data_IF_095688414326
#
_entry.id   IF_095688414326
#
_cell.length_a   1.000
_cell.length_b   1.000
_cell.length_c   1.000
_cell.angle_alpha   90.00
_cell.angle_beta   90.00
_cell.angle_gamma   90.00
#
_symmetry.space_group_name_H-M   'P 1'
#
loop_
_entity.id
_entity.type
_entity.pdbx_description
1 polymer ?
#
# COMPACT_ATOMS: atom_id res chain seq x y z
N UNK A 1 31.28 44.33 11.50
CA UNK A 1 30.88 42.91 12.74
C UNK A 1 29.63 41.95 11.45
N UNK A 2 30.33 41.23 10.27
CA UNK A 2 29.32 40.69 9.50
C UNK A 2 29.88 39.44 9.21
N UNK A 3 30.31 38.33 10.29
CA UNK A 3 31.43 37.19 9.64
C UNK A 3 31.27 36.16 10.94
N UNK A 4 30.73 36.57 11.91
CA UNK A 4 30.99 35.63 13.12
C UNK A 4 29.49 35.02 13.57
N UNK A 5 28.20 35.17 13.26
CA UNK A 5 26.67 35.35 12.96
C UNK A 5 26.56 33.76 12.53
N UNK A 6 27.22 33.79 11.23
CA UNK A 6 27.06 32.17 10.58
C UNK A 6 27.44 30.81 10.95
N UNK A 7 28.48 30.88 12.18
CA UNK A 7 28.63 29.57 12.77
C UNK A 7 27.88 29.03 14.02
N UNK A 8 27.17 30.48 15.00
CA UNK A 8 26.40 29.15 15.97
C UNK A 8 24.92 28.90 15.21
N UNK A 9 24.54 29.27 13.93
CA UNK A 9 23.40 28.80 13.62
C UNK A 9 23.19 26.90 13.21
N UNK A 10 24.57 26.95 12.68
CA UNK A 10 24.69 25.56 12.32
C UNK A 10 24.95 24.54 13.24
N UNK A 11 25.99 25.30 14.46
CA UNK A 11 25.68 24.20 15.43
C UNK A 11 24.61 24.34 16.55
N UNK A 12 23.84 25.09 16.56
CA UNK A 12 22.71 24.73 17.41
C UNK A 12 21.76 23.64 16.65
N UNK A 13 21.14 23.49 15.36
CA UNK A 13 20.69 22.38 14.38
C UNK A 13 21.51 20.98 14.90
N UNK A 14 22.77 21.12 15.02
CA UNK A 14 23.26 19.29 15.56
C UNK A 14 23.10 19.32 16.93
N UNK A 15 22.95 20.12 17.57
CA UNK A 15 22.63 20.46 19.39
C UNK A 15 21.20 19.86 19.43
N UNK A 16 20.03 20.20 18.66
CA UNK A 16 18.46 19.96 19.09
C UNK A 16 18.65 18.69 18.30
N UNK A 17 19.60 17.36 18.27
CA UNK A 17 19.44 16.51 18.41
C UNK A 17 18.61 15.75 19.57
N UNK A 18 17.95 16.08 20.01
CA UNK A 18 17.26 15.60 21.50
C UNK A 18 17.30 14.01 21.71
N UNK A 19 18.59 13.83 21.82
CA UNK A 19 18.77 12.58 22.66
C UNK A 19 18.70 11.28 22.17
N UNK A 20 19.40 10.49 21.62
CA UNK A 20 18.69 8.85 21.12
C UNK A 20 17.64 8.13 21.65
N UNK A 21 16.26 8.80 21.27
CA UNK A 21 15.28 7.74 21.65
C UNK A 21 15.33 6.54 20.92
N UNK A 22 15.91 5.64 22.01
CA UNK A 22 15.86 4.47 21.65
C UNK A 22 14.72 3.85 20.93
N UNK A 23 14.93 3.92 19.95
CA UNK A 23 13.82 3.17 18.08
C UNK A 23 13.37 2.19 19.37
N UNK A 24 12.26 2.33 20.34
CA UNK A 24 12.25 0.95 20.99
C UNK A 24 11.04 -0.15 20.50
N UNK A 25 11.31 -1.39 19.82
CA UNK A 25 10.89 -1.94 19.26
C UNK A 25 9.35 -2.03 20.33
N UNK A 26 7.95 -1.96 19.59
CA UNK A 26 6.77 -2.28 20.30
C UNK A 26 6.43 -3.74 20.04
N UNK A 27 6.77 -4.30 18.72
CA UNK A 27 6.10 -5.62 18.37
C UNK A 27 6.25 -4.99 16.65
N UNK A 28 5.84 -6.47 16.22
CA UNK A 28 5.90 -6.34 14.81
C UNK A 28 5.13 -7.77 14.23
N UNK A 29 5.15 -8.11 13.18
CA UNK A 29 4.69 -9.29 12.38
C UNK A 29 5.54 -9.26 10.84
N UNK A 30 5.47 -10.41 10.53
CA UNK A 30 6.14 -11.38 9.33
C UNK A 30 5.61 -12.49 8.49
N UNK A 31 5.24 -12.45 7.71
CA UNK A 31 4.69 -13.58 6.97
C UNK A 31 5.08 -13.55 5.52
N UNK A 32 5.23 -14.74 4.61
CA UNK A 32 5.22 -15.15 3.36
C UNK A 32 3.62 -15.57 3.31
N UNK A 33 2.99 -15.56 1.78
CA UNK A 33 1.48 -15.89 1.69
C UNK A 33 1.76 -16.16 0.53
N UNK A 34 0.81 -17.41 -0.40
CA UNK A 34 0.18 -17.58 -1.61
C UNK A 34 -1.02 -17.01 -1.51
N UNK A 35 -1.26 -16.38 -2.91
CA UNK A 35 -2.53 -15.63 -2.98
C UNK A 35 -2.95 -15.70 -4.87
N UNK A 36 -4.13 -15.91 -4.75
CA UNK A 36 -5.24 -15.67 -6.31
C UNK A 36 -6.32 -14.98 -6.25
N UNK A 37 -5.55 -14.11 -6.74
CA UNK A 37 -6.54 -12.67 -7.81
C UNK A 37 -7.40 -13.36 -8.70
N UNK A 38 -8.86 -13.66 -8.46
CA UNK A 38 -9.93 -13.75 -9.84
C UNK A 38 -10.82 -12.76 -9.78
N UNK A 39 -10.79 -11.85 -10.75
CA UNK A 39 -11.36 -10.80 -11.32
C UNK A 39 -12.88 -11.03 -11.74
N UNK A 40 -13.66 -10.50 -11.36
CA UNK A 40 -14.72 -10.94 -11.71
C UNK A 40 -15.20 -10.65 -13.24
N UNK A 41 -16.08 -11.16 -13.91
CA UNK A 41 -16.27 -11.61 -15.52
C UNK A 41 -16.32 -9.91 -16.08
N UNK A 42 -17.56 -9.24 -15.62
CA UNK A 42 -17.79 -7.98 -16.06
C UNK A 42 -16.06 -7.24 -16.04
N UNK A 43 -15.49 -7.16 -15.01
CA UNK A 43 -13.48 -6.90 -15.34
C UNK A 43 -13.23 -7.14 -15.96
N UNK A 44 -12.81 -8.77 -16.51
CA UNK A 44 -11.73 -9.42 -17.15
C UNK A 44 -12.41 -9.05 -18.56
N UNK A 45 -13.95 -8.75 -18.89
CA UNK A 45 -14.60 -8.70 -20.44
C UNK A 45 -14.38 -7.63 -20.67
N UNK A 46 -14.21 -6.19 -19.69
CA UNK A 46 -14.56 -4.75 -20.41
C UNK A 46 -12.89 -4.18 -20.45
N UNK A 47 -11.96 -5.26 -19.61
CA UNK A 47 -10.64 -5.23 -20.01
C UNK A 47 -9.96 -5.58 -20.33
N UNK A 48 -10.48 -6.64 -21.75
CA UNK A 48 -9.90 -7.32 -22.49
C UNK A 48 -9.36 -7.21 -23.73
N UNK A 49 -9.64 -5.24 -24.06
CA UNK A 49 -9.39 -4.68 -25.45
C UNK A 49 -8.52 -3.41 -24.55
N UNK A 50 -8.01 -3.53 -23.41
CA UNK A 50 -6.79 -1.97 -23.16
C UNK A 50 -5.96 -2.73 -21.74
N UNK A 51 -6.88 -2.87 -20.86
CA UNK A 51 -5.94 -3.58 -19.53
C UNK A 51 -5.32 -4.95 -19.64
N UNK A 52 -6.11 -5.38 -20.25
CA UNK A 52 -6.30 -7.02 -20.46
C UNK A 52 -5.67 -7.64 -18.97
N UNK A 53 -7.12 -7.49 -17.98
CA UNK A 53 -6.63 -8.32 -16.81
C UNK A 53 -7.50 -9.56 -16.69
N UNK A 54 -6.74 -10.22 -16.24
CA UNK A 54 -6.66 -11.99 -15.84
C UNK A 54 -6.52 -12.30 -15.07
N UNK A 55 -6.76 -13.13 -14.40
CA UNK A 55 -6.72 -13.41 -13.13
C UNK A 55 -4.98 -14.12 -12.66
N UNK A 56 -4.86 -14.26 -11.89
CA UNK A 56 -3.37 -14.38 -11.68
C UNK A 56 -2.99 -14.79 -9.91
N UNK A 57 -2.16 -16.07 -9.76
CA UNK A 57 -1.57 -16.28 -8.52
C UNK A 57 -0.48 -15.12 -8.29
N UNK A 58 0.24 -14.82 -7.23
CA UNK A 58 1.05 -14.45 -6.59
C UNK A 58 1.49 -14.69 -5.22
N UNK A 59 3.05 -14.25 -4.62
CA UNK A 59 3.60 -15.18 -3.70
C UNK A 59 4.15 -13.85 -3.03
N UNK A 60 3.65 -13.43 -1.96
CA UNK A 60 3.48 -12.27 -1.02
C UNK A 60 4.69 -12.35 -0.12
N UNK A 61 5.54 -11.13 0.54
CA UNK A 61 6.44 -11.22 1.41
C UNK A 61 5.81 -9.73 2.55
N UNK A 62 4.85 -10.13 3.44
CA UNK A 62 4.95 -8.88 3.68
C UNK A 62 4.86 -9.18 5.39
N UNK A 63 5.10 -7.30 6.28
CA UNK A 63 5.74 -7.26 7.61
C UNK A 63 5.08 -6.40 7.63
N UNK A 64 5.10 -5.78 9.16
CA UNK A 64 4.63 -4.28 9.62
C UNK A 64 5.59 -4.56 11.28
N UNK A 65 6.10 -3.25 11.84
CA UNK A 65 6.81 -3.33 12.72
C UNK A 65 6.27 -1.67 13.42
N UNK A 66 6.53 -1.64 14.86
CA UNK A 66 5.63 -0.78 15.72
C UNK A 66 6.68 -0.54 16.90
N UNK A 67 7.20 1.03 16.72
CA UNK A 67 8.51 1.50 17.35
C UNK A 67 7.82 2.60 18.28
N UNK A 68 8.29 2.94 19.20
CA UNK A 68 8.06 3.85 20.00
C UNK A 68 7.93 5.48 19.21
N UNK A 69 8.76 5.84 18.14
CA UNK A 69 8.49 6.71 16.95
C UNK A 69 7.63 6.73 15.85
N UNK A 70 6.86 5.53 15.76
CA UNK A 70 6.19 5.21 14.28
C UNK A 70 6.16 3.99 14.24
N UNK A 71 5.50 3.74 13.20
CA UNK A 71 4.93 2.67 12.60
C UNK A 71 5.62 2.46 11.25
N UNK A 72 5.94 0.83 10.84
CA UNK A 72 5.76 0.43 9.42
C UNK A 72 5.44 -0.66 8.68
N UNK A 73 5.19 -0.45 7.43
CA UNK A 73 4.39 -1.56 7.10
C UNK A 73 4.93 -1.75 5.45
N UNK A 74 5.18 -3.37 5.50
CA UNK A 74 5.12 -3.22 3.66
C UNK A 74 5.12 -4.25 3.30
N UNK A 75 5.18 -4.29 1.79
CA UNK A 75 5.16 -5.98 1.09
C UNK A 75 5.83 -5.40 -0.01
N UNK A 76 6.11 -7.26 -0.45
CA UNK A 76 6.66 -7.60 -1.73
C UNK A 76 5.67 -8.82 -2.51
N UNK A 77 5.58 -8.30 -3.74
CA UNK A 77 4.96 -9.23 -4.52
C UNK A 77 5.09 -9.53 -5.55
N UNK A 78 5.42 -11.03 -6.01
CA UNK A 78 5.88 -11.41 -7.35
C UNK A 78 4.39 -12.38 -7.41
N UNK A 79 3.72 -11.53 -8.90
CA UNK A 79 3.15 -11.94 -9.16
C UNK A 79 2.92 -12.55 -10.35
N UNK A 80 2.53 -13.56 -10.80
CA UNK A 80 2.59 -14.99 -12.17
C UNK A 80 4.07 -15.36 -12.48
N UNK A 81 4.42 -15.82 -11.07
CA UNK A 81 5.73 -16.28 -10.89
C UNK A 81 5.66 -17.41 -11.43
N UNK A 82 4.71 -18.51 -11.75
CA UNK A 82 4.82 -20.13 -12.45
C UNK A 82 4.64 -19.81 -13.48
N UNK A 83 4.83 -18.31 -14.47
CA UNK A 83 5.02 -18.08 -15.99
C UNK A 83 6.43 -17.72 -16.08
N UNK A 84 6.78 -18.42 -17.09
CA UNK A 84 8.29 -18.61 -18.15
C UNK A 84 8.64 -17.18 -18.21
N UNK A 85 9.62 -16.50 -17.92
CA UNK A 85 10.35 -15.69 -18.47
C UNK A 85 10.50 -14.85 -19.85
N UNK A 86 10.62 -16.19 -20.48
CA UNK A 86 11.12 -16.12 -21.87
C UNK A 86 9.77 -16.44 -22.64
N UNK A 87 8.43 -16.72 -22.67
CA UNK A 87 7.36 -17.54 -23.46
C UNK A 87 6.35 -15.99 -23.21
N UNK A 88 6.34 -15.39 -22.07
CA UNK A 88 5.10 -14.18 -21.94
C UNK A 88 5.74 -12.64 -22.18
N UNK A 89 5.22 -12.15 -22.35
CA UNK A 89 5.35 -10.08 -22.24
C UNK A 89 5.69 -10.35 -20.91
N UNK A 90 6.76 -9.08 -20.80
CA UNK A 90 6.48 -8.62 -18.91
C UNK A 90 5.87 -8.10 -18.47
N UNK A 91 4.11 -8.07 -18.68
CA UNK A 91 3.13 -7.46 -17.97
C UNK A 91 2.80 -8.91 -17.49
N UNK A 92 2.79 -10.01 -18.32
CA UNK A 92 2.26 -11.67 -17.40
C UNK A 92 3.52 -11.89 -16.29
N UNK A 93 4.18 -11.15 -16.04
CA UNK A 93 5.34 -11.32 -13.94
C UNK A 93 5.45 -9.47 -14.35
N UNK A 94 4.85 -9.58 -12.61
CA UNK A 94 4.89 -8.52 -12.06
C UNK A 94 5.38 -8.50 -10.69
N UNK A 95 5.97 -7.01 -10.67
CA UNK A 95 7.23 -7.32 -8.84
C UNK A 95 6.51 -5.97 -8.74
N UNK A 96 5.72 -5.86 -7.53
CA UNK A 96 5.02 -5.15 -6.94
C UNK A 96 5.36 -5.16 -5.32
N UNK A 97 6.05 -3.56 -4.83
CA UNK A 97 6.41 -3.54 -3.64
C UNK A 97 5.76 -2.01 -2.46
N UNK A 98 5.47 -2.34 -1.52
CA UNK A 98 4.70 -1.25 -0.73
C UNK A 98 5.31 -0.85 0.24
N UNK A 99 5.40 0.40 0.50
CA UNK A 99 5.81 0.84 2.22
C UNK A 99 5.13 2.12 2.80
N UNK A 100 4.61 1.68 3.67
CA UNK A 100 4.31 2.95 4.55
C UNK A 100 4.74 3.25 5.86
N UNK A 101 4.87 4.69 6.40
CA UNK A 101 5.36 4.48 7.44
C UNK A 101 4.87 6.06 8.27
N UNK A 102 4.09 5.72 9.60
CA UNK A 102 3.93 6.58 10.10
C UNK A 102 4.84 7.42 11.24
N UNK A 103 5.45 8.76 11.42
CA UNK A 103 6.43 8.86 12.22
C UNK A 103 5.72 9.90 13.03
N UNK A 104 5.28 9.58 14.24
CA UNK A 104 4.66 9.94 15.50
C UNK A 104 5.03 11.51 15.97
N UNK A 105 4.63 12.41 15.96
CA UNK A 105 4.33 13.69 15.88
C UNK A 105 4.09 13.83 17.71
N UNK A 106 4.30 13.74 18.78
CA UNK A 106 4.55 13.56 19.63
C UNK A 106 3.29 11.98 20.38
N UNK A 107 2.29 12.46 21.40
CA UNK A 107 2.05 11.50 22.09
C UNK A 107 0.39 11.00 21.56
N UNK A 108 0.21 12.10 20.73
CA UNK A 108 -1.16 12.38 20.15
C UNK A 108 -1.88 11.38 19.18
N UNK A 109 -1.01 10.22 18.61
CA UNK A 109 -1.33 9.55 17.25
C UNK A 109 -1.45 10.42 16.17
N UNK A 110 -0.97 11.67 16.64
CA UNK A 110 -0.72 12.41 14.92
C UNK A 110 0.07 11.80 14.60
N UNK A 111 0.69 12.16 12.99
CA UNK A 111 1.93 11.33 12.62
C UNK A 111 1.84 12.27 10.69
N UNK A 112 3.13 12.44 11.00
CA UNK A 112 4.07 12.13 9.17
C UNK A 112 3.51 10.97 8.56
N UNK A 113 2.57 11.06 7.52
CA UNK A 113 2.35 9.58 6.46
C UNK A 113 3.31 9.82 5.47
N UNK A 114 3.78 9.10 5.17
CA UNK A 114 5.11 8.52 3.89
C UNK A 114 4.14 7.11 3.69
N UNK A 115 4.38 7.34 2.10
CA UNK A 115 4.07 5.82 1.14
C UNK A 115 4.68 5.88 -0.05
N UNK A 116 5.11 5.05 -0.33
CA UNK A 116 6.05 4.36 -1.98
C UNK A 116 5.41 3.29 -1.94
N UNK A 117 4.90 3.34 -2.97
CA UNK A 117 4.36 2.27 -4.10
C UNK A 117 4.76 2.41 -5.14
N UNK A 118 4.92 1.18 -6.22
CA UNK A 118 5.78 0.56 -7.11
C UNK A 118 5.43 -0.75 -7.67
N UNK A 119 5.15 -0.97 -9.02
CA UNK A 119 4.87 -1.71 -10.09
C UNK A 119 5.58 -1.90 -11.00
N UNK A 120 5.75 -3.26 -11.91
CA UNK A 120 7.21 -3.31 -12.59
C UNK A 120 6.50 -4.60 -13.33
N UNK A 121 6.77 -4.40 -14.12
CA UNK A 121 6.59 -5.40 -15.48
C UNK A 121 7.93 -5.98 -15.86
N UNK A 122 8.18 -7.45 -15.58
CA UNK A 122 9.35 -8.06 -15.75
C UNK A 122 10.13 -7.76 -16.91
N UNK A 123 11.10 -7.79 -17.20
CA UNK A 123 12.20 -6.70 -18.06
C UNK A 123 12.37 -6.77 -19.12
N UNK A 124 11.54 -8.30 -19.83
CA UNK A 124 11.85 -8.75 -20.85
C UNK A 124 10.45 -8.21 -21.95
N UNK A 125 10.32 -7.65 -22.84
CA UNK A 125 8.94 -7.07 -23.82
C UNK A 125 8.77 -5.97 -23.40
N UNK A 126 7.21 -5.59 -23.72
CA UNK A 126 6.81 -4.68 -23.06
C UNK A 126 6.25 -4.60 -21.89
N UNK A 127 7.12 -3.73 -21.03
CA UNK A 127 7.11 -3.02 -19.71
C UNK A 127 6.71 -1.98 -19.38
N UNK A 128 5.75 -1.72 -18.07
CA UNK A 128 5.04 -0.89 -17.47
C UNK A 128 5.93 -0.75 -16.39
N UNK A 129 5.98 0.61 -15.91
CA UNK A 129 6.02 0.84 -14.80
C UNK A 129 4.96 1.95 -14.05
N UNK A 130 4.65 1.62 -12.33
CA UNK A 130 3.62 3.04 -11.70
C UNK A 130 4.11 2.72 -10.33
N UNK A 131 5.16 4.18 -10.40
CA UNK A 131 5.25 4.23 -8.97
C UNK A 131 5.20 5.53 -7.99
N UNK A 132 4.48 5.20 -6.69
CA UNK A 132 3.46 6.63 -6.13
C UNK A 132 4.47 6.62 -5.28
N UNK A 133 4.39 8.41 -4.82
CA UNK A 133 5.16 8.69 -3.33
C UNK A 133 3.79 9.65 -3.08
N UNK A 134 3.69 8.91 -1.38
CA UNK A 134 2.58 10.13 -1.12
C UNK A 134 3.16 10.55 0.28
N UNK A 135 3.02 12.02 0.44
CA UNK A 135 3.39 12.27 1.58
C UNK A 135 2.52 13.39 2.31
N UNK A 136 2.46 13.27 3.69
CA UNK A 136 1.45 13.87 4.08
C UNK A 136 0.77 14.15 5.40
N UNK A 137 -0.14 14.01 6.14
CA UNK A 137 -0.75 13.80 7.47
C UNK A 137 -1.69 12.40 8.10
N UNK A 138 -1.67 11.69 8.87
CA UNK A 138 -2.91 11.02 9.35
C UNK A 138 -2.54 10.98 10.88
N UNK A 139 -3.55 10.22 11.25
CA UNK A 139 -4.01 10.16 13.06
C UNK A 139 -4.15 8.62 13.02
N UNK A 140 -3.53 8.24 14.12
CA UNK A 140 -3.88 6.41 14.48
C UNK A 140 -4.68 6.85 15.67
N UNK A 141 -6.16 6.42 15.46
CA UNK A 141 -7.38 5.87 16.16
C UNK A 141 -7.05 3.92 16.87
N UNK A 142 -6.58 3.91 17.69
CA UNK A 142 -6.48 2.42 18.08
C UNK A 142 -7.20 2.03 19.66
N UNK A 143 -7.59 0.95 20.26
CA UNK A 143 -8.47 0.69 21.31
C UNK A 143 -8.22 -0.87 20.99
N UNK A 144 -9.41 -1.22 21.69
CA UNK A 144 -8.97 -2.76 22.06
C UNK A 144 -10.04 -3.32 21.35
N UNK A 145 -8.91 -4.08 20.53
CA UNK A 145 -9.14 -4.93 19.10
C UNK A 145 -9.31 -4.01 17.71
N UNK A 146 -9.62 -2.93 18.16
CA UNK A 146 -9.56 -2.15 16.77
C UNK A 146 -8.82 -1.16 16.27
N UNK A 147 -8.09 -1.17 14.92
CA UNK A 147 -7.65 -0.19 14.85
C UNK A 147 -8.03 0.99 13.04
N UNK A 148 -8.38 2.31 13.15
CA UNK A 148 -8.41 3.11 12.47
C UNK A 148 -7.75 4.17 12.11
N UNK A 149 -7.00 4.55 10.98
CA UNK A 149 -5.78 4.58 10.39
C UNK A 149 -5.99 5.80 9.49
N UNK A 150 -6.78 6.73 9.30
CA UNK A 150 -6.81 8.11 8.43
C UNK A 150 -5.49 8.22 7.77
N UNK A 151 -5.18 9.05 6.99
CA UNK A 151 -4.65 10.04 6.11
C UNK A 151 -5.08 10.96 4.87
N UNK A 152 -4.22 12.01 4.87
CA UNK A 152 -4.33 12.87 3.94
C UNK A 152 -3.02 13.15 3.17
N UNK A 153 -2.73 13.10 2.23
CA UNK A 153 -1.11 13.18 1.49
C UNK A 153 -1.28 13.48 0.41
N UNK A 154 -0.16 14.21 -0.36
CA UNK A 154 -0.22 15.09 -1.22
C UNK A 154 0.34 13.56 -2.02
N UNK A 155 0.12 13.55 -4.00
CA UNK A 155 1.00 12.23 -4.26
C UNK A 155 1.53 13.30 -5.50
N UNK A 156 2.95 12.33 -5.67
CA UNK A 156 3.21 12.31 -6.97
C UNK A 156 3.78 11.10 -7.96
N UNK A 157 3.87 11.04 -8.78
CA UNK A 157 3.48 9.71 -9.77
C UNK A 157 4.78 9.90 -10.45
N UNK A 158 5.13 8.51 -10.81
CA UNK A 158 6.37 8.49 -11.91
C UNK A 158 5.65 7.24 -12.34
N UNK A 159 4.84 6.92 -13.92
CA UNK A 159 4.14 6.02 -14.27
C UNK A 159 4.92 6.18 -16.10
N UNK A 160 4.39 5.10 -16.81
CA UNK A 160 5.27 4.89 -18.15
C UNK A 160 4.61 5.70 -18.86
N UNK A 161 3.45 6.92 -18.59
CA UNK A 161 2.70 7.89 -19.83
C UNK A 161 2.53 9.21 -18.87
N UNK A 162 3.16 9.18 -17.66
CA UNK A 162 2.79 10.37 -16.39
C UNK A 162 3.97 10.12 -15.87
N UNK A 163 4.55 11.38 -15.44
CA UNK A 163 5.85 12.16 -14.04
C UNK A 163 5.12 12.91 -13.92
N UNK A 164 4.94 13.57 -12.73
CA UNK A 164 5.04 14.50 -11.93
C UNK A 164 3.85 14.97 -10.58
N UNK A 165 3.34 15.98 -10.17
CA UNK A 165 2.55 16.00 -9.10
C UNK A 165 1.03 15.60 -9.79
N UNK A 166 0.59 14.93 -8.83
CA UNK A 166 -0.93 14.11 -9.20
C UNK A 166 -1.98 14.45 -8.37
N UNK A 167 -2.22 15.37 -7.70
CA UNK A 167 -3.43 15.91 -7.01
C UNK A 167 -3.09 15.33 -5.59
N UNK A 168 -3.94 14.66 -4.63
CA UNK A 168 -4.10 13.78 -3.32
C UNK A 168 -5.13 12.59 -3.22
N UNK A 169 -4.78 12.29 -1.66
CA UNK A 169 -5.26 11.21 -1.66
C UNK A 169 -5.47 11.58 0.29
N UNK A 170 -6.68 10.68 0.20
CA UNK A 170 -7.72 10.78 1.20
C UNK A 170 -7.72 8.90 1.25
N UNK A 171 -6.91 8.33 2.00
CA UNK A 171 -7.19 7.12 2.61
C UNK A 171 -6.96 6.55 3.74
N UNK A 172 -7.50 5.25 4.46
CA UNK A 172 -7.41 5.24 5.36
C UNK A 172 -6.79 3.22 5.80
N UNK A 173 -6.41 2.82 6.68
CA UNK A 173 -6.39 1.24 7.30
C UNK A 173 -6.98 1.38 8.30
N UNK A 174 -8.28 0.24 8.06
CA UNK A 174 -8.61 -0.01 9.82
C UNK A 174 -8.95 -1.65 9.45
N UNK A 175 -9.04 -2.27 10.69
CA UNK A 175 -9.34 -3.29 11.27
C UNK A 175 -9.79 -3.44 12.79
N UNK A 176 -10.08 -5.04 12.90
CA UNK A 176 -11.06 -5.47 13.76
C UNK A 176 -10.79 -6.51 14.05
N UNK A 177 -10.22 -7.14 15.55
CA UNK A 177 -9.51 -8.26 15.42
C UNK A 177 -11.08 -8.96 16.71
N UNK A 178 -11.89 -9.95 16.48
CA UNK A 178 -12.51 -10.77 17.29
C UNK A 178 -12.57 -12.16 17.07
N UNK A 179 -12.88 -12.33 18.66
CA UNK A 179 -13.12 -14.23 18.67
C UNK A 179 -14.79 -14.48 18.14
N UNK A 180 -14.73 -15.30 17.61
CA UNK A 180 -16.09 -16.59 17.23
C UNK A 180 -15.66 -18.34 17.65
N UNK A 181 -16.53 -18.06 19.00
CA UNK A 181 -15.96 -19.68 19.72
C UNK A 181 -14.50 -19.46 20.09
N UNK A 182 -14.01 -20.33 20.11
CA UNK A 182 -12.18 -20.47 19.89
C UNK A 182 -11.38 -19.90 18.97
N UNK A 183 -11.80 -19.51 17.70
CA UNK A 183 -11.61 -19.14 17.05
C UNK A 183 -11.21 -17.71 16.81
N UNK A 184 -9.72 -17.11 16.25
CA UNK A 184 -9.62 -15.91 16.20
C UNK A 184 -9.43 -15.29 14.57
N UNK A 185 -10.57 -14.36 14.10
CA UNK A 185 -10.75 -13.79 13.36
C UNK A 185 -10.08 -11.89 13.33
N UNK A 186 -10.09 -11.47 11.93
CA UNK A 186 -9.42 -10.30 11.81
C UNK A 186 -10.46 -9.56 10.72
N UNK A 187 -11.05 -8.65 10.78
CA UNK A 187 -11.58 -7.90 9.63
C UNK A 187 -10.89 -6.62 8.94
N UNK A 188 -10.61 -6.54 8.41
CA UNK A 188 -9.26 -5.32 7.55
C UNK A 188 -9.69 -5.01 6.24
N UNK A 189 -9.67 -3.63 6.83
CA UNK A 189 -10.22 -2.03 4.75
C UNK A 189 -9.28 -1.75 4.88
N UNK A 190 -8.34 -1.54 3.91
CA UNK A 190 -7.44 -0.21 3.42
C UNK A 190 -8.49 0.18 2.27
N UNK A 191 -8.54 1.86 1.72
CA UNK A 191 -9.28 2.33 0.81
C UNK A 191 -7.98 3.58 0.59
N UNK A 192 -8.14 4.09 -0.36
CA UNK A 192 -7.02 5.41 -1.32
C UNK A 192 -8.48 6.06 -2.06
N UNK A 193 -8.75 7.23 -1.37
CA UNK A 193 -9.50 8.38 -2.83
C UNK A 193 -8.48 9.29 -3.14
N UNK A 194 -8.41 9.26 -4.16
CA UNK A 194 -7.57 10.26 -5.13
C UNK A 194 -8.76 11.19 -5.65
N UNK A 195 -8.14 12.67 -5.91
CA UNK A 195 -9.10 13.71 -6.53
C UNK A 195 -7.63 14.40 -6.70
N UNK A 196 -8.74 15.63 -7.94
CA UNK A 196 -7.37 16.49 -7.98
C UNK A 196 -6.23 16.49 -8.82
N UNK A 197 -6.83 14.71 -9.05
CA UNK A 197 -5.55 14.56 -10.36
C UNK A 197 -4.89 15.57 -11.40
N UNK A 198 -3.83 15.29 -12.25
CA UNK A 198 -3.76 15.74 -13.30
C UNK A 198 -4.38 15.41 -14.49
N UNK A 199 -4.39 16.53 -15.35
CA UNK A 199 -5.64 15.85 -16.65
C UNK A 199 -4.83 15.04 -17.30
N UNK A 200 -3.24 14.94 -17.32
CA UNK A 200 -2.80 13.75 -18.30
C UNK A 200 -3.05 12.37 -17.87
N UNK A 201 -2.63 12.52 -16.65
CA UNK A 201 -2.68 11.17 -15.60
C UNK A 201 -4.25 10.89 -15.70
N UNK A 202 -5.20 11.82 -15.15
CA UNK A 202 -6.66 11.37 -15.39
C UNK A 202 -7.37 10.60 -16.54
N UNK A 203 -6.55 11.23 -17.79
CA UNK A 203 -7.04 10.88 -19.32
C UNK A 203 -6.72 9.63 -19.49
N UNK A 204 -5.75 8.37 -18.94
CA UNK A 204 -5.44 8.04 -18.76
C UNK A 204 -6.84 6.44 -18.05
N UNK A 205 -6.82 7.08 -16.31
CA UNK A 205 -7.67 6.43 -15.33
C UNK A 205 -9.10 6.71 -15.19
N UNK A 206 -9.85 7.84 -16.20
CA UNK A 206 -11.39 7.66 -16.07
C UNK A 206 -11.46 8.64 -15.27
N UNK A 207 -10.41 10.06 -15.10
CA UNK A 207 -11.33 11.34 -14.49
C UNK A 207 -10.21 11.53 -13.39
N UNK A 208 -10.61 12.81 -12.96
CA UNK A 208 -10.07 13.76 -11.80
C UNK A 208 -10.24 12.88 -10.62
N UNK A 209 -11.14 11.59 -9.70
CA UNK A 209 -11.26 11.30 -9.22
C UNK A 209 -11.05 10.32 -9.14
N UNK A 210 -10.77 9.34 -8.55
CA UNK A 210 -11.04 7.79 -8.36
C UNK A 210 -10.75 7.25 -7.18
N UNK A 211 -10.88 5.42 -6.98
CA UNK A 211 -10.86 5.14 -5.49
C UNK A 211 -10.19 3.37 -5.50
N UNK A 212 -9.10 2.98 -4.99
CA UNK A 212 -8.90 1.88 -4.68
C UNK A 212 -9.22 1.38 -3.40
N UNK A 213 -9.46 0.02 -3.11
CA UNK A 213 -9.68 -0.29 -2.09
C UNK A 213 -9.97 -1.92 -1.36
N UNK A 214 -9.66 -2.97 -0.24
CA UNK A 214 -10.20 -3.96 -0.55
C UNK A 214 -11.00 -3.74 0.89
N UNK A 215 -11.75 -4.88 1.55
CA UNK A 215 -11.95 -5.50 2.77
C UNK A 215 -11.93 -7.08 2.63
N UNK A 216 -10.92 -7.55 3.67
CA UNK A 216 -10.78 -9.05 3.89
C UNK A 216 -10.55 -9.04 5.12
N UNK A 217 -11.53 -10.21 5.01
CA UNK A 217 -11.39 -11.43 6.05
C UNK A 217 -10.75 -12.19 6.84
N UNK A 218 -10.07 -12.55 7.39
CA UNK A 218 -8.74 -13.25 7.83
C UNK A 218 -9.29 -14.34 9.26
N UNK A 219 -9.17 -15.39 8.95
CA UNK A 219 -8.92 -16.84 9.83
C UNK A 219 -7.76 -16.70 9.91
N UNK A 220 -7.19 -16.54 11.51
CA UNK A 220 -6.05 -17.19 12.44
C UNK A 220 -5.91 -18.15 13.05
N UNK A 221 -5.78 -19.24 12.55
CA UNK A 221 -6.50 -20.63 12.79
C UNK A 221 -4.94 -21.14 13.84
N UNK A 222 -4.09 -20.48 13.63
CA UNK A 222 -2.93 -20.77 14.26
C UNK A 222 -2.10 -19.20 14.88
N UNK A 223 -1.13 -19.39 15.80
CA UNK A 223 -0.13 -18.42 15.74
C UNK A 223 0.90 -18.04 14.63
N UNK A 224 0.95 -19.23 13.29
CA UNK A 224 1.81 -19.29 12.12
C UNK A 224 0.88 -19.58 11.24
N UNK A 225 -0.50 -19.75 11.23
CA UNK A 225 -0.95 -19.86 9.89
C UNK A 225 -2.34 -18.86 9.94
N UNK A 226 -2.34 -18.19 8.85
CA UNK A 226 -3.50 -17.37 8.71
C UNK A 226 -4.45 -17.90 6.73
N UNK A 227 -5.45 -17.80 6.92
CA UNK A 227 -6.10 -17.88 5.34
C UNK A 227 -7.65 -16.83 5.51
N UNK A 228 -7.47 -16.43 4.28
CA UNK A 228 -8.58 -15.19 4.25
C UNK A 228 -9.11 -14.74 2.95
N UNK A 229 -9.89 -14.58 2.68
CA UNK A 229 -10.57 -14.07 1.67
C UNK A 229 -10.54 -12.54 1.66
N UNK A 230 -10.21 -11.49 0.45
CA UNK A 230 -10.40 -10.10 -0.09
C UNK A 230 -11.54 -9.70 -0.83
N UNK A 231 -12.36 -8.64 -0.81
CA UNK A 231 -12.76 -8.14 -1.85
C UNK A 231 -11.79 -6.75 -2.25
N UNK A 232 -11.20 -6.92 -3.54
CA UNK A 232 -10.58 -5.80 -3.97
C UNK A 232 -11.46 -5.30 -5.44
N UNK A 233 -11.34 -3.49 -4.98
CA UNK A 233 -12.51 -2.67 -5.92
C UNK A 233 -11.25 -1.46 -6.11
N UNK A 234 -11.45 -1.37 -7.47
CA UNK A 234 -11.09 0.07 -7.53
C UNK A 234 -11.94 0.80 -8.91
N UNK A 235 -12.35 1.71 -8.62
CA UNK A 235 -13.29 2.55 -9.77
C UNK A 235 -12.09 3.55 -10.71
N UNK A 236 -12.53 4.11 -11.51
CA UNK A 236 -11.84 5.42 -12.01
C UNK A 236 -10.33 5.03 -11.89
N UNK A 237 -9.56 4.04 -11.99
CA UNK A 237 -8.39 3.94 -11.44
C UNK A 237 -7.53 2.02 -12.26
N UNK A 238 -6.35 2.19 -11.89
CA UNK A 238 -5.83 0.95 -12.57
C UNK A 238 -5.70 0.82 -14.29
N UNK A 239 -5.55 1.87 -14.91
CA UNK A 239 -6.00 2.52 -16.13
C UNK A 239 -7.35 2.43 -17.30
N UNK A 240 -8.29 2.37 -15.94
CA UNK A 240 -9.80 1.91 -16.30
C UNK A 240 -10.50 2.83 -15.77
N UNK A 241 -11.83 3.44 -16.38
CA UNK A 241 -12.82 4.45 -16.23
C UNK A 241 -14.41 3.51 -15.41
N UNK A 242 -14.26 2.57 -15.20
CA UNK A 242 -15.04 1.76 -14.78
C UNK A 242 -14.81 1.11 -13.26
N UNK A 243 -16.02 0.54 -12.81
CA UNK A 243 -15.69 -0.49 -11.80
C UNK A 243 -14.83 -1.61 -11.70
N UNK A 244 -13.48 -1.68 -11.40
CA UNK A 244 -13.00 -3.23 -11.66
C UNK A 244 -13.50 -4.09 -9.92
N UNK A 245 -13.32 -5.11 -10.32
CA UNK A 245 -13.19 -5.65 -8.77
C UNK A 245 -13.31 -7.10 -9.00
N UNK A 246 -12.90 -8.07 -7.54
CA UNK A 246 -12.50 -9.08 -7.69
C UNK A 246 -12.11 -9.75 -6.05
N UNK A 247 -12.28 -10.94 -5.89
CA UNK A 247 -11.56 -12.02 -4.71
C UNK A 247 -10.61 -12.49 -5.15
N UNK A 248 -9.56 -11.95 -3.90
CA UNK A 248 -8.50 -12.17 -3.18
C UNK A 248 -8.27 -13.53 -2.69
N UNK A 249 -8.41 -14.31 -2.94
CA UNK A 249 -7.53 -15.87 -2.09
C UNK A 249 -6.32 -15.98 -1.63
N UNK A 250 -6.21 -16.19 0.22
CA UNK A 250 -4.77 -15.89 0.35
C UNK A 250 -4.49 -17.26 1.51
N UNK A 251 -3.55 -17.46 1.47
CA UNK A 251 -2.80 -18.69 2.72
C UNK A 251 -1.59 -18.15 3.13
N UNK A 252 -1.27 -17.68 4.59
CA UNK A 252 -0.38 -16.81 5.03
C UNK A 252 0.40 -18.22 6.21
N UNK A 253 2.33 -17.99 6.20
CA UNK A 253 3.01 -18.34 7.16
C UNK A 253 3.56 -17.72 7.94
N UNK A 254 3.16 -17.10 9.34
CA UNK A 254 3.77 -16.08 9.95
C UNK A 254 4.68 -16.59 10.96
N UNK A 255 5.40 -15.77 10.94
CA UNK A 255 6.85 -15.95 11.36
C UNK A 255 7.09 -16.17 13.31
#
# INVERSE_FOLDING_TARGET
MTKKILLAGYAATLLALPQLVHAEFKGGFADIGLHYLDWTSDTTRKTSNKSHKDDFGYLEIEGGANFSWGELYGFFDWENFYNSRHTKPGSEQRYTFKNTNRIYLGDSGLNLYLHAYGTYGSPNRVNFHDDMFLYGLGYNFTGNGYWFKPFFAKRYTDQTYYTGDNGYVMGWVAGYSFMLGSEKFTLTNWNEYEFDRDESYAAGNGGKDGINGAVAFWWNATPHFTAGIQYRYADNKLGEAFLQDGIIYSVKYVF
#
